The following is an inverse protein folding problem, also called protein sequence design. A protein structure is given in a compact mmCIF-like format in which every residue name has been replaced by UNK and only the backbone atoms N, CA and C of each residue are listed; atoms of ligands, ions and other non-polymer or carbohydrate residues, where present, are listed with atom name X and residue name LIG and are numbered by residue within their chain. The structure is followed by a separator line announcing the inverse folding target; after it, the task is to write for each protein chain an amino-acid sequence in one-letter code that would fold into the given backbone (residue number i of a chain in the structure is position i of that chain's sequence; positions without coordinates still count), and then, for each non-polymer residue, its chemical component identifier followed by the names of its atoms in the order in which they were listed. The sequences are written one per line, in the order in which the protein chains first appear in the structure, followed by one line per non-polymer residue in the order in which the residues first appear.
data_IF_682402913256
#
_entry.id   IF_682402913256
#
_cell.length_a   1.000
_cell.length_b   1.000
_cell.length_c   1.000
_cell.angle_alpha   90.00
_cell.angle_beta   90.00
_cell.angle_gamma   90.00
#
_symmetry.space_group_name_H-M   'P 1'
#
loop_
_entity.id
_entity.type
_entity.pdbx_description
1 polymer ?
#
# COMPACT_ATOMS: atom_id res chain seq x y z
N UNK A 1 18.42 7.96 3.35
CA UNK A 1 17.48 6.91 2.56
C UNK A 1 16.07 7.57 3.37
N UNK A 2 15.16 8.56 3.02
CA UNK A 2 14.10 8.62 3.66
C UNK A 2 13.39 7.48 3.65
N UNK A 3 12.82 6.95 4.53
CA UNK A 3 11.74 5.60 4.43
C UNK A 3 10.53 6.20 4.29
N UNK A 4 9.84 5.96 3.37
CA UNK A 4 8.48 6.46 3.10
C UNK A 4 7.61 5.79 3.93
N UNK A 5 6.83 6.54 5.08
CA UNK A 5 6.29 6.30 6.26
C UNK A 5 4.60 5.98 5.06
N UNK A 6 3.91 4.63 5.61
CA UNK A 6 2.89 4.19 4.94
C UNK A 6 2.02 5.05 5.86
N UNK A 7 0.97 5.10 5.59
CA UNK A 7 -0.47 6.21 5.94
C UNK A 7 -1.23 4.77 6.16
N UNK A 8 -1.28 3.79 6.20
CA UNK A 8 -1.63 2.79 6.95
C UNK A 8 -0.88 1.71 7.71
N UNK A 9 -2.13 0.73 8.50
CA UNK A 9 -1.21 -0.27 9.08
C UNK A 9 -1.82 -1.51 8.73
N UNK A 10 -1.43 -2.79 9.34
CA UNK A 10 -1.80 -4.00 8.35
C UNK A 10 -2.46 -4.36 9.89
N UNK A 11 -3.12 -4.95 9.57
CA UNK A 11 -4.71 -5.99 10.32
C UNK A 11 -4.92 -7.40 9.74
N UNK A 12 -5.33 -8.28 11.07
CA UNK A 12 -5.71 -9.30 10.28
C UNK A 12 -6.89 -9.86 11.09
N UNK A 13 -8.04 -10.55 10.39
CA UNK A 13 -9.05 -10.84 11.48
C UNK A 13 -9.50 -12.58 10.50
N UNK A 14 -10.60 -13.26 10.76
CA UNK A 14 -10.99 -14.34 10.49
C UNK A 14 -11.83 -14.69 9.07
N UNK A 15 -12.70 -13.51 9.66
CA UNK A 15 -13.59 -12.90 8.47
C UNK A 15 -12.81 -12.43 7.06
N UNK A 16 -12.24 -11.73 6.71
CA UNK A 16 -11.39 -10.50 5.76
C UNK A 16 -10.19 -11.64 5.48
N UNK A 17 -9.48 -12.08 6.58
CA UNK A 17 -7.62 -12.45 6.27
C UNK A 17 -7.05 -11.05 6.69
N UNK A 18 -5.94 -10.74 6.25
CA UNK A 18 -4.94 -9.53 6.20
C UNK A 18 -5.88 -8.11 5.22
N UNK A 19 -5.86 -7.10 6.00
CA UNK A 19 -6.78 -5.99 5.18
C UNK A 19 -5.53 -4.85 5.91
N UNK A 20 -5.95 -3.65 5.17
CA UNK A 20 -5.24 -2.23 5.10
C UNK A 20 -6.21 -1.25 5.61
N UNK A 21 -5.79 -0.71 7.32
CA UNK A 21 -6.53 0.22 7.74
C UNK A 21 -5.65 1.53 8.22
N UNK A 22 -6.18 2.83 7.66
CA UNK A 22 -5.62 4.29 7.25
C UNK A 22 -5.30 4.23 9.41
N UNK A 23 -3.24 4.82 9.22
CA UNK A 23 -3.41 5.15 10.33
C UNK A 23 -2.96 6.18 10.72
N UNK A 24 -4.08 7.31 10.04
CA UNK A 24 -4.28 8.59 10.18
C UNK A 24 -5.63 9.27 9.17
N UNK A 25 -5.83 10.19 9.70
CA UNK A 25 -7.12 11.04 8.48
C UNK A 25 -6.46 11.44 7.26
N UNK A 26 -7.35 10.92 5.91
CA UNK A 26 -6.60 10.96 4.59
C UNK A 26 -7.84 12.57 4.07
N UNK A 27 -6.92 12.96 3.49
CA UNK A 27 -7.31 14.41 2.72
C UNK A 27 -7.68 13.53 0.59
N UNK A 28 -8.70 14.48 0.21
CA UNK A 28 -8.43 14.36 -0.91
C UNK A 28 -6.80 14.96 -1.70
N UNK A 29 -6.81 13.50 -2.64
CA UNK A 29 -5.52 14.03 -3.44
C UNK A 29 -3.96 13.11 -2.53
N UNK A 30 -4.32 12.81 -1.20
CA UNK A 30 -3.12 11.98 -0.71
C UNK A 30 -2.55 10.50 -1.68
N UNK A 31 -1.89 10.31 -1.22
CA UNK A 31 -0.96 9.03 -1.80
C UNK A 31 -0.97 7.85 -0.57
N UNK A 32 -1.69 7.37 -0.43
CA UNK A 32 -1.44 6.27 0.93
C UNK A 32 -0.82 5.13 1.03
N UNK A 33 -0.37 4.72 -0.40
CA UNK A 33 0.96 4.28 -1.13
C UNK A 33 1.18 4.13 -2.45
N UNK A 34 2.42 3.69 -2.81
CA UNK A 34 2.87 3.41 -4.07
C UNK A 34 4.14 2.50 -4.07
N UNK A 35 3.64 1.58 -4.65
CA UNK A 35 4.84 0.41 -5.17
C UNK A 35 5.60 0.41 -6.69
N UNK A 36 7.06 -0.25 -6.50
CA UNK A 36 7.64 -0.50 -7.23
C UNK A 36 7.26 -1.99 -7.77
N UNK A 37 6.73 -2.56 -9.41
CA UNK A 37 6.34 -3.68 -9.72
C UNK A 37 7.36 -4.78 -9.11
N UNK A 38 7.18 -5.65 -8.48
CA UNK A 38 7.81 -6.97 -8.48
C UNK A 38 9.08 -7.63 -9.32
N UNK A 39 7.97 -7.32 -10.29
CA UNK A 39 9.02 -8.35 -11.38
C UNK A 39 8.43 -7.55 -12.39
N UNK A 40 8.95 -7.29 -13.90
CA UNK A 40 8.87 -7.03 -15.08
C UNK A 40 9.06 -8.26 -16.13
N UNK A 41 8.04 -8.62 -17.24
CA UNK A 41 8.10 -9.26 -17.79
C UNK A 41 8.59 -8.86 -19.16
N UNK A 42 9.23 -9.32 -20.24
CA UNK A 42 9.28 -8.71 -21.40
C UNK A 42 8.34 -8.07 -22.23
N UNK A 43 7.86 -6.84 -22.52
CA UNK A 43 6.91 -6.11 -23.69
C UNK A 43 7.22 -7.34 -24.80
N UNK A 44 6.11 -7.86 -25.08
CA UNK A 44 6.04 -8.63 -26.34
C UNK A 44 5.93 -7.84 -27.32
N UNK A 45 6.65 -7.33 -28.33
CA UNK A 45 7.05 -6.55 -29.36
C UNK A 45 6.17 -7.12 -30.72
#
# INVERSE_FOLDING_TARGET
MGGNKELFNIEKNDKLGRYAVASQDLKAGDIIFSEKPFAHGPKSG
#
